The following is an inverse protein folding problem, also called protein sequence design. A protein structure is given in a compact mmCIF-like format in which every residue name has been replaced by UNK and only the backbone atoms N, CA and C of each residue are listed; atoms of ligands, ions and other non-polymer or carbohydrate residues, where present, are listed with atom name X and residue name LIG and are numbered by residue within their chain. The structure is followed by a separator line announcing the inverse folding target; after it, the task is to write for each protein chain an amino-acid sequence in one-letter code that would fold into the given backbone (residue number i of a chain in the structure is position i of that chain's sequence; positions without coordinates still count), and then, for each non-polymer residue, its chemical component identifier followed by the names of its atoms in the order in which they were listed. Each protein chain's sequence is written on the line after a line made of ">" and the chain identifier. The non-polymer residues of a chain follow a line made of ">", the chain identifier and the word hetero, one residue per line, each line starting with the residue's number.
data_IF_082562288954
#
_entry.id   IF_082562288954
#
_cell.length_a   1.000
_cell.length_b   1.000
_cell.length_c   1.000
_cell.angle_alpha   90.00
_cell.angle_beta   90.00
_cell.angle_gamma   90.00
#
_symmetry.space_group_name_H-M   'P 1'
#
loop_
_entity.id
_entity.type
_entity.pdbx_description
1 polymer ?
#
# COMPACT_ATOMS: atom_id res chain seq x y z
N UNK A 1 -23.14 -0.24 -1.72
CA UNK A 1 -22.35 1.52 -0.82
C UNK A 1 -21.29 1.35 -0.21
N UNK A 2 -20.84 2.87 0.19
CA UNK A 2 -19.92 2.71 1.51
C UNK A 2 -19.73 3.91 1.86
N UNK A 3 -20.06 4.30 3.70
CA UNK A 3 -20.15 5.26 3.75
C UNK A 3 -18.71 5.86 4.75
N UNK A 4 -19.07 6.76 5.70
CA UNK A 4 -17.83 7.10 6.45
C UNK A 4 -17.58 6.20 7.41
N UNK A 5 -18.50 5.17 7.70
CA UNK A 5 -17.72 4.00 8.52
C UNK A 5 -16.87 2.53 7.89
N UNK A 6 -16.80 3.19 6.64
CA UNK A 6 -16.10 2.26 5.43
C UNK A 6 -14.53 1.79 6.55
N UNK A 7 -14.43 0.79 6.53
CA UNK A 7 -12.40 0.65 6.78
C UNK A 7 -12.13 -0.14 6.06
N UNK A 8 -10.99 0.79 5.47
CA UNK A 8 -10.18 -0.15 4.26
C UNK A 8 -8.43 -1.03 5.25
N UNK A 9 -8.68 -2.16 5.57
CA UNK A 9 -7.15 -2.80 5.54
C UNK A 9 -6.87 -3.38 5.11
N UNK A 10 -5.53 -3.50 5.24
CA UNK A 10 -4.45 -3.92 4.92
C UNK A 10 -3.04 -4.50 5.52
N UNK A 11 -2.89 -5.92 5.65
CA UNK A 11 -1.73 -6.13 6.84
C UNK A 11 -2.59 -5.74 7.99
N UNK A 12 -3.05 -6.00 8.48
CA UNK A 12 -4.09 -5.25 9.57
C UNK A 12 -3.84 -4.18 9.94
N UNK A 13 -3.61 -3.20 9.37
CA UNK A 13 -3.67 -1.58 9.30
C UNK A 13 -4.58 -1.15 8.56
N UNK A 14 -5.53 0.18 9.27
CA UNK A 14 -6.54 0.65 8.95
C UNK A 14 -5.89 1.94 7.73
N UNK A 15 -6.31 2.04 6.98
CA UNK A 15 -6.34 2.83 5.99
C UNK A 15 -7.55 3.70 5.29
N UNK A 16 -7.55 4.93 5.01
CA UNK A 16 -8.66 5.84 4.49
C UNK A 16 -8.96 4.99 3.07
N UNK A 17 -10.33 5.12 2.49
CA UNK A 17 -10.79 4.49 1.32
C UNK A 17 -10.43 4.97 0.04
N UNK A 18 -9.97 6.15 -0.16
CA UNK A 18 -9.08 7.23 -0.73
C UNK A 18 -7.51 6.31 -1.02
N UNK A 19 -7.06 5.29 -0.27
CA UNK A 19 -5.87 4.72 -0.64
C UNK A 19 -6.74 3.35 -2.16
N UNK A 20 -7.38 3.07 -1.59
CA UNK A 20 -7.73 1.77 -2.90
C UNK A 20 -7.46 2.45 -3.83
N UNK A 21 -6.93 1.64 -4.79
CA UNK A 21 -6.55 2.04 -6.36
C UNK A 21 -7.70 1.44 -6.78
N UNK A 22 -8.07 1.60 -8.51
CA UNK A 22 -8.38 0.95 -9.33
C UNK A 22 -7.40 -0.23 -10.08
N UNK A 23 -7.85 -1.47 -9.44
CA UNK A 23 -6.98 -2.91 -9.94
C UNK A 23 -6.69 -3.38 -8.46
N UNK A 24 -6.71 -3.16 -6.87
CA UNK A 24 -7.12 -3.23 -6.39
C UNK A 24 -7.70 -4.39 -6.24
N UNK A 25 -6.96 -5.98 -5.87
CA UNK A 25 -8.06 -6.62 -5.39
C UNK A 25 -8.32 -6.93 -3.62
N UNK A 26 -9.57 -6.93 -3.72
CA UNK A 26 -10.25 -6.72 -2.14
C UNK A 26 -11.32 -7.66 -1.69
N UNK A 27 -11.17 -8.11 -0.42
CA UNK A 27 -12.51 -9.14 0.22
C UNK A 27 -13.24 -7.82 0.30
N UNK A 28 -14.73 -8.14 0.77
CA UNK A 28 -15.35 -6.89 0.91
C UNK A 28 -16.36 -7.86 2.27
N UNK A 29 -16.15 -7.35 3.65
CA UNK A 29 -17.59 -7.39 4.45
C UNK A 29 -18.95 -6.84 4.59
N UNK A 30 -19.76 -7.25 3.66
CA UNK A 30 -21.33 -6.45 3.61
C UNK A 30 -21.95 -6.36 5.14
N UNK A 31 -22.54 -5.41 4.87
CA UNK A 31 -23.52 -5.30 6.44
C UNK A 31 -25.01 -4.71 5.55
N UNK A 32 -25.95 -5.67 5.85
CA UNK A 32 -27.32 -5.10 5.14
C UNK A 32 -28.19 -4.33 6.43
N UNK A 33 -28.64 -2.85 5.92
CA UNK A 33 -28.95 -2.07 6.64
C UNK A 33 -30.25 -2.09 6.94
N UNK A 34 -31.18 -1.49 8.11
CA UNK A 34 -32.40 -1.74 8.26
C UNK A 34 -33.70 -2.00 6.57
N UNK A 35 -33.00 -1.15 5.88
CA UNK A 35 -33.92 -0.55 4.82
C UNK A 35 -33.87 -1.86 3.24
N UNK A 36 -32.78 -2.88 3.55
CA UNK A 36 -32.29 -3.69 2.67
C UNK A 36 -31.12 -3.53 1.69
N UNK A 37 -30.83 -1.89 1.98
CA UNK A 37 -29.47 -1.77 1.54
C UNK A 37 -28.09 -2.72 1.84
N UNK A 38 -27.30 -2.45 0.81
CA UNK A 38 -25.84 -3.21 1.72
C UNK A 38 -25.04 -2.10 1.47
N UNK A 39 -24.28 -2.33 2.87
CA UNK A 39 -23.35 -1.29 3.12
C UNK A 39 -21.85 -2.16 3.32
N UNK A 40 -20.65 -1.23 2.72
CA UNK A 40 -19.34 -2.02 2.82
C UNK A 40 -18.97 -1.76 4.41
N UNK A 41 -18.74 -2.73 5.58
CA UNK A 41 -18.40 -2.75 6.62
C UNK A 41 -16.99 -2.14 6.57
N UNK A 42 -16.53 -3.57 6.49
CA UNK A 42 -14.64 -4.02 6.14
C UNK A 42 -14.20 -3.87 4.67
N UNK A 43 -13.14 -3.27 4.18
CA UNK A 43 -12.67 -3.77 2.65
C UNK A 43 -11.63 -4.44 3.42
N UNK A 44 -10.75 -5.47 3.21
CA UNK A 44 -9.63 -6.12 3.09
C UNK A 44 -8.61 -6.20 1.70
N UNK A 45 -7.51 -5.33 1.86
CA UNK A 45 -6.66 -5.83 0.61
C UNK A 45 -6.21 -6.54 0.13
N UNK A 46 -6.18 -7.70 -0.92
CA UNK A 46 -5.58 -8.94 -0.60
C UNK A 46 -4.27 -8.71 -1.44
N UNK A 47 -3.08 -8.95 -0.74
CA UNK A 47 -1.67 -8.80 -1.59
C UNK A 47 -1.68 -9.51 -2.63
N UNK A 48 -1.98 -9.00 -3.71
CA UNK A 48 -1.88 -9.76 -5.17
C UNK A 48 -0.25 -10.69 -5.15
N UNK A 49 -0.49 -11.69 -4.60
CA UNK A 49 -0.08 -13.45 -5.51
C UNK A 49 -0.35 -13.52 -6.39
N UNK A 50 0.15 -13.39 -7.73
CA UNK A 50 -0.50 -13.66 -8.84
C UNK A 50 -1.20 -12.73 -9.71
N UNK A 51 -0.34 -11.75 -10.51
CA UNK A 51 -1.02 -11.10 -11.58
C UNK A 51 -1.08 -12.58 -12.73
N UNK A 52 -1.58 -13.58 -12.80
CA UNK A 52 -1.74 -14.21 -13.62
C UNK A 52 -2.67 -13.50 -14.91
N UNK A 53 -1.88 -13.42 -15.70
CA UNK A 53 -2.68 -13.17 -17.20
C UNK A 53 -2.95 -11.69 -17.50
N UNK A 54 -1.80 -11.26 -18.24
CA UNK A 54 -1.85 -10.47 -19.61
C UNK A 54 -0.74 -10.20 -20.37
N UNK A 55 -0.51 -10.72 -21.28
CA UNK A 55 1.06 -10.84 -22.15
C UNK A 55 1.53 -9.42 -22.76
N UNK A 56 2.66 -8.78 -21.85
CA UNK A 56 3.69 -8.34 -22.88
C UNK A 56 4.54 -8.02 -21.88
N UNK A 57 5.70 -8.08 -22.90
CA UNK A 57 7.08 -8.16 -22.51
C UNK A 57 7.63 -7.78 -21.60
N UNK A 58 8.16 -8.84 -20.23
CA UNK A 58 9.47 -8.86 -19.61
C UNK A 58 8.88 -9.33 -18.34
N UNK A 59 8.80 -10.66 -18.25
CA UNK A 59 9.76 -11.38 -16.73
C UNK A 59 9.07 -10.98 -15.57
N UNK A 60 7.75 -11.42 -15.32
CA UNK A 60 7.41 -11.01 -13.78
C UNK A 60 7.73 -11.99 -13.15
N UNK A 61 8.93 -12.23 -12.66
CA UNK A 61 9.09 -12.29 -11.25
C UNK A 61 9.01 -10.96 -10.37
N UNK A 62 8.38 -11.70 -9.08
CA UNK A 62 8.00 -10.29 -8.10
C UNK A 62 9.72 -9.37 -7.70
N UNK A 63 10.24 -8.94 -9.18
CA UNK A 63 11.38 -8.45 -9.22
C UNK A 63 11.18 -7.38 -7.76
N UNK A 64 12.12 -7.75 -6.89
CA UNK A 64 12.36 -6.40 -5.74
C UNK A 64 12.62 -5.32 -7.08
N UNK A 65 11.88 -4.11 -6.64
CA UNK A 65 12.06 -2.87 -7.56
C UNK A 65 12.23 -1.68 -6.27
N UNK A 66 13.44 -1.18 -7.17
CA UNK A 66 13.87 0.15 -6.42
C UNK A 66 13.10 1.56 -6.76
N UNK A 67 12.95 2.00 -5.55
CA UNK A 67 12.24 3.28 -6.07
C UNK A 67 12.86 4.32 -4.93
N UNK A 68 13.66 5.31 -5.77
CA UNK A 68 14.16 6.28 -5.42
C UNK A 68 13.46 7.46 -5.32
N UNK A 69 13.56 8.54 -4.52
CA UNK A 69 12.79 10.30 -4.51
C UNK A 69 12.80 10.36 -3.34
N UNK A 70 11.82 11.74 -3.05
CA UNK A 70 11.56 12.35 -2.09
C UNK A 70 10.28 11.84 -1.48
N UNK A 71 10.36 11.59 0.11
CA UNK A 71 9.38 11.53 1.02
C UNK A 71 7.94 12.71 0.74
N UNK A 72 7.22 12.56 0.06
CA UNK A 72 5.70 13.81 0.15
C UNK A 72 5.10 13.45 1.54
N UNK A 73 5.02 12.53 1.70
CA UNK A 73 3.88 12.38 2.86
C UNK A 73 4.59 10.53 3.43
N UNK A 74 4.43 10.89 5.23
CA UNK A 74 4.73 10.00 5.96
C UNK A 74 4.09 9.92 7.05
N UNK A 75 3.24 8.80 7.30
CA UNK A 75 2.91 8.43 8.72
C UNK A 75 3.65 7.31 9.10
N UNK A 76 4.04 7.36 10.72
CA UNK A 76 4.80 6.74 11.31
C UNK A 76 3.52 5.60 12.30
N UNK A 77 2.64 6.41 12.44
CA UNK A 77 1.84 5.25 13.32
C UNK A 77 1.40 4.39 12.67
N UNK A 78 0.62 4.71 11.26
CA UNK A 78 0.03 3.71 10.53
C UNK A 78 1.25 3.18 9.46
N UNK A 79 2.41 3.76 9.48
CA UNK A 79 3.52 2.71 8.91
C UNK A 79 3.44 2.75 7.64
N UNK A 80 3.04 3.71 6.57
CA UNK A 80 3.12 4.22 5.18
C UNK A 80 3.54 5.61 4.76
N UNK A 81 4.50 5.43 3.93
CA UNK A 81 4.85 6.69 3.43
C UNK A 81 4.05 6.80 1.95
N UNK A 82 4.51 7.92 1.09
CA UNK A 82 4.23 8.23 -0.14
C UNK A 82 5.55 9.00 -0.44
N UNK A 83 6.20 8.18 -1.44
CA UNK A 83 7.56 8.83 -2.18
C UNK A 83 7.37 9.49 -3.35
N UNK A 84 7.71 10.67 -3.73
CA UNK A 84 7.95 11.14 -5.23
C UNK A 84 9.01 10.83 -5.82
N UNK A 85 9.08 9.76 -6.96
CA UNK A 85 10.28 9.40 -7.52
C UNK A 85 10.55 10.37 -8.28
N UNK A 86 12.20 10.21 -8.64
CA UNK A 86 12.71 11.18 -9.43
C UNK A 86 12.13 11.04 -10.85
N UNK A 87 11.71 9.68 -11.31
CA UNK A 87 11.04 9.70 -12.50
C UNK A 87 10.13 8.96 -12.30
N UNK A 88 8.32 9.19 -12.81
CA UNK A 88 7.31 8.59 -12.79
C UNK A 88 6.04 9.03 -11.49
N UNK A 89 5.21 8.34 -11.39
CA UNK A 89 4.45 9.17 -10.50
C UNK A 89 4.34 8.72 -9.06
N UNK A 90 3.59 9.33 -8.13
CA UNK A 90 3.98 9.01 -6.85
C UNK A 90 3.79 7.57 -6.04
N UNK A 91 4.23 7.03 -5.66
CA UNK A 91 4.03 5.78 -4.87
C UNK A 91 3.90 5.57 -3.46
N UNK A 92 2.96 5.32 -3.13
CA UNK A 92 2.86 4.39 -1.23
C UNK A 92 3.48 3.39 -1.18
N UNK A 93 4.74 3.61 -0.22
CA UNK A 93 5.06 2.27 0.31
C UNK A 93 4.59 2.17 2.11
N UNK A 94 4.27 0.68 1.95
CA UNK A 94 3.36 0.41 3.07
C UNK A 94 5.05 -0.48 4.01
N UNK A 95 4.94 -0.49 5.46
CA UNK A 95 5.91 -1.32 6.47
C UNK A 95 5.25 -2.47 6.14
N UNK A 96 5.93 -3.72 6.19
CA UNK A 96 5.04 -4.87 6.16
C UNK A 96 5.18 -5.48 8.04
N UNK A 97 3.62 -6.30 7.99
CA UNK A 97 3.60 -6.27 9.55
C UNK A 97 4.37 -6.90 10.52
N UNK A 98 5.81 -7.68 9.82
CA UNK A 98 6.79 -8.37 10.43
C UNK A 98 7.95 -7.38 9.90
N UNK A 99 7.78 -6.36 9.83
CA UNK A 99 9.04 -5.39 9.99
C UNK A 99 10.44 -5.40 10.79
N UNK A 100 11.46 -6.12 10.77
CA UNK A 100 12.27 -5.85 11.78
C UNK A 100 12.70 -4.63 12.51
N UNK A 101 13.15 -4.33 14.05
CA UNK A 101 13.51 -3.37 14.34
C UNK A 101 14.52 -2.39 13.68
N UNK A 102 15.33 -2.69 12.87
CA UNK A 102 15.87 -2.12 12.30
C UNK A 102 14.62 -1.25 10.99
N UNK A 103 14.36 -2.07 10.35
CA UNK A 103 13.83 -1.25 9.01
C UNK A 103 12.69 -0.41 10.01
N UNK A 104 12.05 -0.40 11.05
CA UNK A 104 11.13 0.51 11.92
C UNK A 104 12.08 1.54 12.13
N UNK A 105 13.00 1.46 12.74
CA UNK A 105 14.04 2.20 13.09
C UNK A 105 14.32 3.42 11.87
N UNK A 106 14.95 2.99 10.81
CA UNK A 106 14.91 3.31 9.85
C UNK A 106 13.52 4.58 9.19
N UNK A 107 12.94 3.99 9.15
CA UNK A 107 11.53 4.26 8.69
C UNK A 107 10.97 5.48 9.72
N UNK A 108 11.22 5.07 11.29
CA UNK A 108 11.11 5.78 12.09
C UNK A 108 11.67 7.45 12.26
N UNK A 109 12.65 7.06 11.33
CA UNK A 109 13.97 8.40 11.05
C UNK A 109 13.39 9.04 9.77
N UNK A 110 12.55 8.81 8.84
CA UNK A 110 12.12 9.44 7.55
C UNK A 110 11.17 10.63 8.05
N UNK A 111 11.35 11.87 7.60
CA UNK A 111 10.80 12.70 7.44
C UNK A 111 10.52 13.38 5.82
N UNK A 112 9.18 14.19 5.95
CA UNK A 112 8.75 14.52 5.20
C UNK A 112 9.77 15.49 3.99
N UNK A 113 10.29 15.46 3.28
CA UNK A 113 11.47 16.24 2.02
C UNK A 113 12.77 15.19 2.19
N UNK A 114 12.58 14.22 2.73
CA UNK A 114 13.94 13.46 3.09
C UNK A 114 14.10 12.39 1.47
N UNK A 115 15.47 12.48 1.36
CA UNK A 115 15.73 11.41 0.31
C UNK A 115 15.71 10.57 0.29
N UNK A 116 14.91 9.46 -0.12
CA UNK A 116 15.28 7.94 0.17
C UNK A 116 15.20 7.24 -0.81
N UNK A 117 15.77 6.17 -0.41
CA UNK A 117 16.08 4.62 -1.58
C UNK A 117 15.75 3.37 -0.70
N UNK A 118 14.60 3.26 -1.78
CA UNK A 118 13.76 1.87 -0.99
C UNK A 118 13.97 0.71 -1.87
N UNK A 119 13.68 -0.69 -1.29
CA UNK A 119 13.75 -1.73 -1.93
C UNK A 119 11.94 -2.05 -1.65
N UNK A 120 11.33 -2.37 -2.55
CA UNK A 120 10.27 -2.67 -2.24
C UNK A 120 9.75 -3.82 -3.46
N UNK A 121 8.35 -4.51 -2.93
CA UNK A 121 7.68 -5.26 -3.91
C UNK A 121 6.18 -4.72 -4.26
N UNK A 122 5.56 -4.73 -5.60
CA UNK A 122 4.77 -4.05 -5.45
C UNK A 122 3.56 -5.15 -4.90
N UNK A 123 2.79 -4.39 -4.73
CA UNK A 123 1.26 -4.95 -4.27
C UNK A 123 0.55 -4.66 -5.17
N UNK A 124 0.46 -3.60 -5.44
CA UNK A 124 -0.45 -3.44 -6.64
C UNK A 124 -0.29 -2.02 -7.70
N UNK A 125 -0.75 -1.61 -8.10
CA UNK A 125 -0.31 -0.26 -9.14
C UNK A 125 1.09 0.80 -8.95
N UNK A 126 0.32 1.24 -7.59
CA UNK A 126 0.77 2.47 -7.01
C UNK A 126 1.45 2.05 -5.77
N UNK A 127 1.51 0.97 -5.17
CA UNK A 127 1.25 0.04 -3.79
C UNK A 127 2.59 -0.51 -3.56
N UNK A 128 3.52 -0.02 -3.10
CA UNK A 128 4.41 -0.88 -2.79
C UNK A 128 4.69 -1.50 -1.21
N UNK A 129 5.22 -2.68 -1.26
CA UNK A 129 5.75 -2.99 0.60
C UNK A 129 7.17 -3.40 0.35
N UNK A 130 7.67 -2.24 2.08
CA UNK A 130 8.92 -1.98 1.81
C UNK A 130 9.57 -3.64 2.68
N UNK A 131 10.96 -3.59 1.77
CA UNK A 131 11.80 -4.73 1.92
C UNK A 131 12.66 -4.24 2.48
N UNK A 132 13.41 -3.02 1.87
CA UNK A 132 14.97 -2.09 2.28
C UNK A 132 15.05 -1.06 2.37
N UNK A 133 15.02 -0.20 3.66
CA UNK A 133 15.68 1.11 3.22
C UNK A 133 17.08 1.37 3.32
N UNK A 134 17.54 2.44 2.50
CA UNK A 134 18.92 1.99 2.34
C UNK A 134 19.29 3.64 2.43
#
# INVERSE_FOLDING_TARGET
>A
RYDGRTQVTYNGRSFPIRSLDRGDRVSIQVERGNRGDLYARRIRVESARRASGQRDDRRAEARLSYVEGRVHRIDQRQGWMEVRPNRGSTVRLTLPQRANRSQVRSFDRLRRGDHVRVEAVPVSRNRMEIVRIM
#
